data_IF_745131339516
#
_entry.id   IF_745131339516
#
_cell.length_a   1.000
_cell.length_b   1.000
_cell.length_c   1.000
_cell.angle_alpha   90.00
_cell.angle_beta   90.00
_cell.angle_gamma   90.00
#
_symmetry.space_group_name_H-M   'P 1'
#
loop_
_entity.id
_entity.type
_entity.pdbx_description
1 polymer ?
#
# COMPACT_ATOMS: atom_id res chain seq x y z
N UNK A 1 -26.91 -12.27 0.41
CA UNK A 1 -26.35 -10.92 -0.64
C UNK A 1 -25.45 -10.62 -0.09
N UNK A 2 -24.00 -10.10 -0.56
CA UNK A 2 -22.72 -9.19 -0.30
C UNK A 2 -23.44 -7.64 -1.34
N UNK A 3 -23.74 -6.57 -0.43
CA UNK A 3 -23.60 -5.63 -1.25
C UNK A 3 -22.28 -5.29 -1.98
N UNK A 4 -22.75 -4.43 -3.06
CA UNK A 4 -22.16 -4.53 -4.36
C UNK A 4 -20.94 -3.54 -4.19
N UNK A 5 -20.18 -4.10 -4.63
CA UNK A 5 -18.70 -3.06 -4.94
C UNK A 5 -18.66 -1.89 -5.32
N UNK A 6 -18.60 -0.73 -4.73
CA UNK A 6 -18.82 0.59 -5.74
C UNK A 6 -17.94 0.41 -6.85
N UNK A 7 -18.39 0.80 -8.15
CA UNK A 7 -17.57 1.15 -9.62
C UNK A 7 -17.83 2.14 -9.66
N UNK A 8 -16.19 2.93 -9.27
CA UNK A 8 -16.02 3.82 -9.80
C UNK A 8 -14.03 3.93 -10.34
N UNK A 9 -14.13 4.99 -11.03
CA UNK A 9 -12.07 5.04 -10.98
C UNK A 9 -11.66 5.23 -9.92
N UNK A 10 -11.85 5.77 -8.87
CA UNK A 10 -11.62 5.52 -7.58
C UNK A 10 -12.10 4.58 -6.59
N UNK A 11 -12.33 3.52 -6.82
CA UNK A 11 -13.15 2.55 -6.15
C UNK A 11 -11.33 1.88 -5.25
N UNK A 12 -11.80 1.47 -4.09
CA UNK A 12 -11.01 0.24 -3.51
C UNK A 12 -10.86 -0.98 -4.51
N UNK A 13 -9.36 -1.09 -5.05
CA UNK A 13 -9.36 -2.53 -5.81
C UNK A 13 -9.15 -3.77 -4.33
N UNK A 14 -9.48 -3.48 -3.72
CA UNK A 14 -9.36 -4.62 -2.59
C UNK A 14 -9.73 -4.26 -1.25
N UNK A 15 -11.04 -5.81 -1.26
CA UNK A 15 -11.79 -4.95 0.40
C UNK A 15 -11.78 -6.54 0.93
N UNK A 16 -11.31 -6.06 2.30
CA UNK A 16 -11.44 -7.16 3.30
C UNK A 16 -12.73 -6.63 4.50
N UNK A 17 -13.08 -7.71 4.57
CA UNK A 17 -14.64 -7.78 5.60
C UNK A 17 -14.35 -8.22 7.09
N UNK A 18 -14.77 -7.69 7.89
CA UNK A 18 -14.80 -8.43 9.53
C UNK A 18 -16.43 -8.22 10.00
N UNK A 19 -16.58 -9.42 10.03
CA UNK A 19 -17.87 -9.90 10.57
C UNK A 19 -18.31 -9.67 12.49
N UNK A 20 -19.06 -9.25 13.31
CA UNK A 20 -19.59 -9.32 14.10
C UNK A 20 -20.95 -9.93 14.39
N UNK A 21 -21.67 -10.49 15.46
CA UNK A 21 -22.73 -10.02 15.79
C UNK A 21 -23.68 -8.96 15.68
N UNK A 22 -24.77 -8.59 14.93
CA UNK A 22 -25.15 -7.16 14.77
C UNK A 22 -24.46 -6.06 13.70
N UNK A 23 -23.18 -6.80 13.27
CA UNK A 23 -22.35 -5.50 12.25
C UNK A 23 -21.39 -6.09 11.27
N UNK A 24 -21.16 -5.46 10.28
CA UNK A 24 -20.22 -6.10 9.74
C UNK A 24 -19.16 -4.98 9.22
N UNK A 25 -18.03 -5.01 9.35
CA UNK A 25 -16.72 -3.98 8.68
C UNK A 25 -16.45 -4.23 7.26
N UNK A 26 -16.10 -3.25 6.35
CA UNK A 26 -15.74 -3.63 5.17
C UNK A 26 -14.58 -2.44 5.20
N UNK A 27 -13.75 -2.69 5.10
CA UNK A 27 -12.07 -1.64 4.82
C UNK A 27 -12.00 -2.19 3.47
N UNK A 28 -12.11 -0.99 2.60
CA UNK A 28 -11.50 -0.78 1.43
C UNK A 28 -9.93 0.09 1.00
N UNK A 29 -9.12 -1.03 0.58
CA UNK A 29 -7.81 -0.14 -0.17
C UNK A 29 -7.89 0.07 -1.73
N UNK A 30 -7.08 1.44 -2.03
CA UNK A 30 -7.08 1.59 -3.18
C UNK A 30 -5.69 1.42 -3.54
N UNK A 31 -5.09 0.31 -4.21
CA UNK A 31 -3.54 0.62 -4.77
C UNK A 31 -3.44 1.17 -5.98
N UNK A 32 -2.76 2.42 -5.90
CA UNK A 32 -2.67 3.27 -7.15
C UNK A 32 -1.78 3.18 -8.07
N UNK A 33 -0.88 2.21 -7.91
CA UNK A 33 0.59 2.50 -7.88
C UNK A 33 1.27 1.55 -7.10
N UNK A 34 2.67 1.44 -7.48
CA UNK A 34 4.11 0.96 -6.96
C UNK A 34 4.53 2.28 -6.03
N UNK A 35 4.32 3.43 -5.82
CA UNK A 35 4.41 4.40 -4.96
C UNK A 35 4.06 4.68 -3.95
N UNK A 36 2.22 4.36 -4.04
CA UNK A 36 1.89 4.67 -2.75
C UNK A 36 0.87 3.63 -2.41
N UNK A 37 1.21 2.81 -1.49
CA UNK A 37 -0.33 1.89 -0.89
C UNK A 37 -0.95 3.21 -0.37
N UNK A 38 -2.03 3.18 -1.48
CA UNK A 38 -3.18 4.10 -1.61
C UNK A 38 -4.04 4.47 -0.16
N UNK A 39 -4.93 5.18 -0.14
CA UNK A 39 -6.03 6.16 0.91
C UNK A 39 -6.30 4.74 1.30
N UNK A 40 -6.88 4.24 2.59
CA UNK A 40 -7.47 3.46 3.16
C UNK A 40 -8.89 4.28 3.18
N UNK A 41 -9.94 3.39 2.69
CA UNK A 41 -11.48 3.54 2.67
C UNK A 41 -12.25 2.76 3.65
N UNK A 42 -12.55 3.35 5.04
CA UNK A 42 -13.49 2.30 6.02
C UNK A 42 -15.29 2.67 5.32
N UNK A 43 -15.61 1.28 4.91
CA UNK A 43 -17.11 1.40 4.94
C UNK A 43 -17.51 0.94 6.00
N UNK A 44 -18.51 0.90 6.65
CA UNK A 44 -19.49 0.30 8.00
C UNK A 44 -20.80 0.02 7.63
N UNK A 45 -21.15 -1.41 7.69
CA UNK A 45 -22.26 -1.70 7.25
C UNK A 45 -23.39 -2.10 8.26
N UNK A 46 -24.64 -1.91 8.49
CA UNK A 46 -25.42 -2.74 9.77
C UNK A 46 -25.86 -3.79 8.92
N UNK A 47 -26.52 -4.84 10.15
CA UNK A 47 -27.17 -6.07 9.96
C UNK A 47 -28.76 -5.00 10.59
N UNK A 48 -29.61 -4.91 10.61
CA UNK A 48 -30.83 -4.75 11.25
C UNK A 48 -31.18 -5.93 11.59
N UNK A 49 -31.23 -6.28 12.94
CA UNK A 49 -31.89 -7.55 13.43
C UNK A 49 -33.33 -8.10 12.48
N UNK A 50 -33.54 -9.58 12.38
CA UNK A 50 -34.51 -10.24 11.45
C UNK A 50 -34.14 -10.25 9.78
N UNK A 51 -34.10 -9.19 8.85
CA UNK A 51 -33.56 -8.71 7.77
C UNK A 51 -32.79 -9.16 7.14
N UNK A 52 -32.67 -9.88 6.17
CA UNK A 52 -31.15 -10.04 5.09
C UNK A 52 -30.22 -9.12 4.24
N UNK A 53 -31.56 -8.09 4.85
CA UNK A 53 -31.02 -6.55 4.08
C UNK A 53 -30.01 -5.61 4.72
N UNK A 54 -28.83 -5.58 4.31
CA UNK A 54 -28.03 -4.75 4.56
C UNK A 54 -28.36 -2.67 4.85
N UNK A 55 -28.02 -2.10 5.74
CA UNK A 55 -28.17 -0.80 5.69
C UNK A 55 -26.20 -0.52 5.86
N UNK A 56 -26.54 0.77 4.90
CA UNK A 56 -25.22 1.70 4.86
C UNK A 56 -25.35 2.37 6.23
N UNK A 57 -24.60 2.71 6.76
CA UNK A 57 -24.04 3.28 8.32
C UNK A 57 -25.13 5.17 7.98
N UNK A 58 -24.64 5.27 7.06
CA UNK A 58 -25.18 6.74 6.73
C UNK A 58 -26.36 7.35 7.07
N UNK A 59 -27.90 5.72 6.87
CA UNK A 59 -28.55 5.84 6.71
C UNK A 59 -29.65 5.22 8.33
N UNK A 60 -28.41 5.28 9.42
CA UNK A 60 -28.50 5.10 10.67
C UNK A 60 -27.98 5.98 11.61
N UNK A 61 -28.54 6.29 12.82
CA UNK A 61 -28.18 7.42 13.52
C UNK A 61 -26.68 7.64 14.12
N UNK A 62 -25.83 7.28 13.01
CA UNK A 62 -24.41 7.36 13.04
C UNK A 62 -23.73 6.24 13.79
N UNK A 63 -22.51 6.56 13.79
CA UNK A 63 -21.67 4.98 14.37
C UNK A 63 -21.28 5.03 16.08
N UNK A 64 -21.49 4.26 16.71
CA UNK A 64 -21.49 4.33 18.47
C UNK A 64 -19.99 4.16 18.39
N UNK A 65 -19.28 5.04 19.63
CA UNK A 65 -18.13 5.10 19.97
C UNK A 65 -18.19 3.64 20.46
N UNK A 66 -18.51 2.97 21.10
CA UNK A 66 -18.37 1.25 21.32
C UNK A 66 -17.84 0.38 19.72
N UNK A 67 -18.86 0.70 18.66
CA UNK A 67 -18.18 0.21 17.42
C UNK A 67 -17.27 0.41 17.08
N UNK A 68 -17.06 1.87 16.80
CA UNK A 68 -15.42 2.54 16.69
C UNK A 68 -14.29 2.05 17.32
N UNK A 69 -14.14 1.84 19.04
CA UNK A 69 -13.31 1.02 19.45
C UNK A 69 -13.30 -0.41 19.35
N UNK A 70 -14.40 -0.92 18.91
CA UNK A 70 -14.39 -2.91 18.42
C UNK A 70 -13.44 -2.97 17.41
N UNK A 71 -13.74 -1.69 16.74
CA UNK A 71 -12.64 -1.65 14.97
C UNK A 71 -11.06 -2.80 15.02
N UNK A 72 -11.00 -3.80 14.45
CA UNK A 72 -9.76 -4.56 14.62
C UNK A 72 -9.12 -3.34 13.56
N UNK A 73 -8.35 -2.41 13.75
CA UNK A 73 -7.43 -1.38 13.16
C UNK A 73 -6.23 -1.85 13.21
N UNK A 74 -6.02 -2.91 13.89
CA UNK A 74 -4.28 -3.60 13.82
C UNK A 74 -4.63 -4.51 12.91
N UNK A 75 -5.50 -5.31 12.81
CA UNK A 75 -5.26 -6.63 11.89
C UNK A 75 -6.04 -6.07 10.40
N UNK A 76 -6.92 -5.39 9.92
CA UNK A 76 -6.79 -4.61 9.10
C UNK A 76 -5.21 -4.06 8.38
N UNK A 77 -4.39 -3.44 9.42
CA UNK A 77 -3.69 -2.68 8.58
C UNK A 77 -2.43 -3.75 8.69
N UNK A 78 -2.41 -5.20 9.44
CA UNK A 78 -1.74 -6.30 9.03
C UNK A 78 -1.65 -6.71 7.51
N UNK A 79 -3.16 -6.95 6.98
CA UNK A 79 -3.94 -7.08 5.97
C UNK A 79 -3.60 -6.33 4.99
N UNK A 80 -3.38 -5.18 5.04
CA UNK A 80 -3.18 -4.43 3.92
C UNK A 80 -1.58 -4.34 3.77
N UNK A 81 -0.73 -4.58 5.06
CA UNK A 81 0.69 -4.96 4.90
C UNK A 81 0.84 -6.10 3.88
N UNK A 82 -0.08 -7.24 4.22
CA UNK A 82 0.52 -8.48 3.55
C UNK A 82 -0.48 -8.35 2.11
N UNK A 83 -0.98 -7.31 1.57
CA UNK A 83 -1.47 -7.28 0.86
C UNK A 83 -0.60 -6.82 -0.19
N UNK A 84 -0.75 -5.45 0.38
CA UNK A 84 0.95 -4.45 -0.96
C UNK A 84 1.88 -5.51 -0.78
N UNK A 85 2.69 -6.22 0.13
CA UNK A 85 3.60 -7.17 -0.30
C UNK A 85 3.38 -8.38 -1.12
N UNK A 86 2.41 -8.97 -1.17
CA UNK A 86 2.08 -9.80 -2.08
C UNK A 86 1.83 -9.40 -4.00
N UNK A 87 1.40 -8.35 -3.80
CA UNK A 87 1.01 -7.18 -5.04
C UNK A 87 2.59 -7.15 -5.22
N UNK A 88 3.21 -6.26 -4.20
CA UNK A 88 4.46 -6.46 -4.89
C UNK A 88 5.61 -7.15 -5.56
N UNK A 89 5.34 -8.50 -5.28
CA UNK A 89 5.80 -9.65 -5.38
C UNK A 89 5.44 -9.95 -7.14
N UNK A 90 4.24 -9.95 -6.98
CA UNK A 90 3.34 -10.01 -8.35
C UNK A 90 4.04 -8.93 -9.20
N UNK A 91 4.07 -7.98 -9.42
CA UNK A 91 4.89 -6.69 -9.76
C UNK A 91 6.25 -7.09 -9.93
N UNK A 92 6.71 -7.00 -9.32
CA UNK A 92 8.11 -6.85 -9.61
C UNK A 92 8.99 -8.00 -9.03
N UNK A 93 10.11 -8.43 -9.91
CA UNK A 93 11.67 -9.26 -9.63
C UNK A 93 12.31 -8.67 -8.47
N UNK A 94 12.06 -8.99 -7.22
CA UNK A 94 12.46 -8.43 -5.87
C UNK A 94 14.42 -9.39 -6.11
N UNK A 95 14.27 -10.07 -6.31
CA UNK A 95 16.10 -10.87 -6.65
C UNK A 95 16.68 -10.07 -7.51
N UNK A 96 16.06 -9.49 -8.77
CA UNK A 96 16.99 -8.52 -9.34
C UNK A 96 17.02 -7.14 -8.77
N UNK A 97 15.85 -6.34 -8.40
CA UNK A 97 16.23 -4.75 -7.65
C UNK A 97 16.87 -4.89 -6.68
N UNK A 98 16.31 -6.06 -6.16
CA UNK A 98 17.51 -5.96 -4.46
C UNK A 98 18.68 -6.92 -4.79
N UNK A 99 19.07 -7.14 -6.17
CA UNK A 99 20.10 -8.26 -5.86
C UNK A 99 21.32 -6.84 -6.56
N UNK A 100 21.31 -6.54 -7.37
CA UNK A 100 22.60 -5.25 -7.86
C UNK A 100 21.80 -3.64 -8.28
N UNK A 101 22.23 -2.91 -7.51
CA UNK A 101 21.62 -1.47 -7.74
C UNK A 101 23.10 -0.49 -8.46
N UNK A 102 23.26 -0.14 -9.53
CA UNK A 102 23.38 1.19 -10.31
C UNK A 102 23.50 1.86 -10.74
N UNK A 103 22.38 2.28 -11.19
CA UNK A 103 21.80 3.57 -11.69
C UNK A 103 21.11 4.48 -10.87
N UNK A 104 20.93 5.42 -11.27
CA UNK A 104 19.68 6.65 -10.35
C UNK A 104 18.21 6.12 -10.24
N UNK A 105 17.82 5.38 -11.17
CA UNK A 105 16.52 4.90 -11.41
C UNK A 105 16.15 3.47 -10.47
N UNK A 106 17.64 2.81 -10.30
CA UNK A 106 17.37 1.25 -9.90
C UNK A 106 17.26 1.49 -7.99
N UNK A 107 18.54 2.78 -7.70
CA UNK A 107 18.49 3.28 -6.70
C UNK A 107 16.87 3.87 -6.26
N UNK A 108 15.95 4.51 -7.04
CA UNK A 108 14.84 4.86 -6.62
C UNK A 108 14.07 3.57 -6.35
N UNK A 109 13.70 2.62 -7.38
CA UNK A 109 13.31 1.63 -7.65
C UNK A 109 13.57 0.37 -5.73
N UNK A 110 14.41 0.50 -5.80
CA UNK A 110 14.98 0.10 -4.59
C UNK A 110 14.59 0.78 -3.11
N UNK A 111 14.09 2.49 -3.06
CA UNK A 111 13.66 2.73 -2.17
C UNK A 111 12.10 2.60 -2.35
N UNK A 112 11.49 2.39 -3.50
CA UNK A 112 10.39 2.01 -3.38
C UNK A 112 9.99 0.87 -2.89
N UNK A 113 10.71 -0.12 -3.04
CA UNK A 113 10.03 -1.27 -2.70
C UNK A 113 10.66 -1.19 -1.31
N UNK A 114 11.60 -0.47 -1.21
CA UNK A 114 11.89 -0.61 0.46
C UNK A 114 10.55 0.14 1.61
N UNK A 115 10.24 0.95 0.57
CA UNK A 115 8.90 2.30 1.48
C UNK A 115 7.70 1.19 1.55
N UNK A 116 7.46 0.31 0.48
CA UNK A 116 6.41 -0.80 0.28
C UNK A 116 6.48 -2.00 1.75
N UNK A 117 7.51 -2.04 1.66
CA UNK A 117 8.54 -3.56 2.66
C UNK A 117 7.78 -2.84 3.80
N UNK A 118 8.44 -1.75 4.82
CA UNK A 118 8.56 -1.36 5.50
C UNK A 118 6.77 -1.05 6.04
N UNK A 119 5.95 -0.56 5.28
CA UNK A 119 4.49 -0.67 5.39
C UNK A 119 4.20 -1.99 6.14
N UNK A 120 4.77 -2.42 5.06
CA UNK A 120 3.94 -4.42 5.44
C UNK A 120 4.47 -5.18 6.17
N UNK A 121 5.38 -5.05 6.76
CA UNK A 121 6.38 -5.84 8.08
C UNK A 121 7.26 -4.92 9.07
N UNK A 122 7.13 -5.57 10.35
CA UNK A 122 8.04 -4.87 11.18
C UNK A 122 9.12 -5.09 11.23
N UNK A 123 9.90 -6.42 10.23
CA UNK A 123 11.27 -6.50 9.89
C UNK A 123 11.72 -6.42 8.55
N UNK A 124 11.70 -4.90 8.13
CA UNK A 124 11.85 -5.20 6.96
C UNK A 124 13.14 -5.48 5.82
N UNK A 125 14.68 -4.90 6.77
CA UNK A 125 15.77 -5.66 6.23
C UNK A 125 15.90 -7.14 6.38
N UNK A 126 15.23 -8.09 7.06
CA UNK A 126 15.44 -9.77 6.90
C UNK A 126 14.45 -10.11 6.19
N UNK A 127 13.23 -9.83 5.46
CA UNK A 127 12.18 -9.96 5.01
C UNK A 127 12.92 -9.32 3.30
N UNK A 128 13.57 -8.55 2.94
CA UNK A 128 14.44 -8.52 2.28
C UNK A 128 15.20 -9.29 1.68
N UNK A 129 16.16 -9.40 2.47
CA UNK A 129 17.11 -10.79 2.74
C UNK A 129 16.84 -11.83 2.62
N UNK A 130 15.73 -12.37 2.80
CA UNK A 130 14.99 -14.00 2.60
C UNK A 130 14.44 -13.59 1.07
N UNK A 131 13.86 -12.58 0.37
CA UNK A 131 13.42 -12.20 -0.57
C UNK A 131 14.86 -12.33 -1.92
N UNK A 132 15.79 -11.88 -1.66
CA UNK A 132 16.78 -11.58 -2.22
C UNK A 132 18.14 -12.20 -2.42
N UNK A 133 18.51 -13.08 -1.20
CA UNK A 133 19.38 -14.18 -1.15
C UNK A 133 20.71 -12.79 -0.49
N UNK A 134 20.21 -11.37 -0.45
CA UNK A 134 21.02 -10.22 0.14
C UNK A 134 21.04 -9.96 1.63
N UNK A 135 22.73 -10.21 1.99
CA UNK A 135 23.05 -9.79 3.48
C UNK A 135 21.78 -8.61 4.32
N UNK A 136 21.40 -8.64 5.30
CA UNK A 136 20.89 -7.75 5.60
C UNK A 136 22.20 -6.09 5.46
N UNK A 137 23.44 -6.55 6.15
CA UNK A 137 24.07 -5.42 6.32
C UNK A 137 24.37 -4.73 4.93
N UNK A 138 24.48 -5.34 3.75
CA UNK A 138 24.40 -4.75 2.16
C UNK A 138 23.43 -4.25 2.11
N UNK A 139 21.76 -4.41 2.18
CA UNK A 139 20.79 -4.11 2.64
C UNK A 139 20.77 -2.49 2.98
N UNK A 140 21.21 -3.09 4.35
CA UNK A 140 21.33 -1.25 4.98
C UNK A 140 21.71 -0.50 4.80
N UNK A 141 23.48 -1.08 4.58
CA UNK A 141 24.23 -0.18 3.49
C UNK A 141 23.62 0.82 2.16
N UNK A 142 22.64 -0.12 1.37
CA UNK A 142 22.16 0.49 0.79
C UNK A 142 20.81 1.31 0.76
N UNK A 143 20.16 1.46 1.77
CA UNK A 143 18.82 2.09 2.72
C UNK A 143 19.81 3.37 2.93
N UNK A 144 21.17 3.25 3.78
CA UNK A 144 21.34 4.45 3.83
C UNK A 144 22.02 5.25 2.72
N UNK A 145 22.56 4.45 1.62
CA UNK A 145 23.25 5.51 0.43
C UNK A 145 21.76 5.70 -0.14
N UNK A 146 20.51 5.04 -0.19
CA UNK A 146 19.03 6.14 -0.87
C UNK A 146 19.03 7.41 0.16
N UNK A 147 19.48 7.39 1.10
CA UNK A 147 19.28 8.82 1.97
C UNK A 147 20.22 9.12 1.74
N UNK A 148 21.68 9.07 1.72
CA UNK A 148 22.31 10.12 1.55
C UNK A 148 22.13 10.93 -0.56
N UNK A 149 21.59 9.73 -1.16
CA UNK A 149 21.34 10.56 -2.17
C UNK A 149 19.40 11.39 -2.90
N UNK A 150 19.06 11.64 -1.58
CA UNK A 150 18.04 11.60 -1.33
C UNK A 150 16.61 11.66 -2.04
N UNK A 151 16.85 10.19 -2.07
CA UNK A 151 15.25 8.99 -2.54
C UNK A 151 14.67 8.43 -0.95
N UNK A 152 15.13 8.79 -0.08
CA UNK A 152 14.64 8.43 1.52
C UNK A 152 14.40 9.64 2.15
N UNK A 153 13.34 10.11 2.66
CA UNK A 153 13.35 10.70 3.69
C UNK A 153 12.34 9.89 4.94
N UNK A 154 13.00 10.29 6.35
CA UNK A 154 11.82 10.31 7.10
C UNK A 154 11.38 11.69 8.04
N UNK A 155 10.20 11.70 7.51
CA UNK A 155 9.12 13.05 8.23
C UNK A 155 9.92 13.09 9.57
N UNK A 156 10.16 14.12 10.18
CA UNK A 156 10.02 14.45 11.77
C UNK A 156 8.49 13.68 12.69
N UNK A 157 8.97 13.00 13.40
CA UNK A 157 8.29 12.36 14.25
C UNK A 157 7.76 11.40 13.54
N UNK A 158 8.01 10.52 12.37
CA UNK A 158 7.33 9.39 11.78
C UNK A 158 8.48 8.56 11.83
N UNK A 159 8.15 7.01 12.39
CA UNK A 159 8.92 5.98 12.46
C UNK A 159 9.37 5.17 10.72
N UNK A 160 8.01 5.67 9.99
CA UNK A 160 8.32 5.15 8.29
C UNK A 160 8.91 6.26 7.47
N UNK A 161 9.54 5.29 6.46
CA UNK A 161 10.55 5.84 5.28
C UNK A 161 9.16 6.21 4.68
N UNK A 162 9.75 7.22 3.94
CA UNK A 162 8.53 8.20 2.62
C UNK A 162 9.76 8.24 1.29
N UNK A 163 9.01 8.27 0.35
CA UNK A 163 9.65 8.35 -1.07
C UNK A 163 9.69 10.05 -1.09
N UNK A 164 11.08 10.53 -1.56
CA UNK A 164 11.14 12.21 -2.23
C UNK A 164 10.40 12.14 -3.21
N UNK A 165 10.43 13.72 -3.16
CA UNK A 165 9.66 14.00 -4.88
C UNK A 165 10.40 13.63 -6.26
N UNK A 166 11.83 13.94 -6.06
CA UNK A 166 13.24 13.08 -6.40
C UNK A 166 13.00 11.77 -6.96
N UNK A 167 12.73 11.20 -5.97
CA UNK A 167 12.87 9.23 -6.62
C UNK A 167 11.38 9.30 -6.86
N UNK A 168 9.94 10.42 -6.74
CA UNK A 168 8.46 10.09 -7.22
C UNK A 168 8.82 10.26 -8.89
N UNK A 169 9.53 11.54 -9.12
CA UNK A 169 10.20 11.77 -10.57
C UNK A 169 10.60 10.61 -11.47
N UNK A 170 11.63 9.91 -10.88
CA UNK A 170 12.37 9.20 -11.34
C UNK A 170 11.38 7.91 -11.51
N UNK A 171 10.58 7.53 -10.86
CA UNK A 171 9.62 7.01 -10.73
C UNK A 171 8.49 6.95 -12.05
N UNK A 172 7.76 7.89 -11.92
CA UNK A 172 7.12 8.38 -13.25
C UNK A 172 7.40 7.01 -14.77
N UNK A 173 6.53 6.94 -15.10
CA UNK A 173 6.64 6.16 -16.19
C UNK A 173 6.78 7.69 -17.44
N UNK A 174 7.67 7.41 -18.11
CA UNK A 174 8.23 8.50 -19.11
C UNK A 174 6.55 8.31 -19.94
N UNK A 175 5.87 9.49 -19.48
CA UNK A 175 4.80 9.77 -21.03
C UNK A 175 5.24 9.93 -22.68
N UNK A 176 5.63 8.54 -23.06
CA UNK A 176 6.03 9.01 -24.26
C UNK A 176 5.30 9.85 -24.84
N UNK A 177 5.55 11.18 -25.28
CA UNK A 177 4.64 11.50 -26.32
C UNK A 177 5.42 10.98 -27.45
N UNK A 178 4.12 10.40 -28.25
CA UNK A 178 4.47 10.09 -29.78
C UNK A 178 4.34 10.97 -30.37
N UNK A 179 5.15 12.04 -30.45
CA UNK A 179 5.28 13.00 -31.59
C UNK A 179 4.91 12.09 -33.19
N UNK A 180 3.73 11.79 -33.09
CA UNK A 180 3.56 11.34 -34.67
C UNK A 180 3.94 12.52 -35.54
N UNK A 181 5.46 12.03 -35.78
CA UNK A 181 5.88 13.04 -37.47
C UNK A 181 5.00 12.70 -38.80
N UNK A 182 3.63 13.06 -38.97
CA UNK A 182 3.37 13.02 -39.97
C UNK A 182 4.29 14.00 -40.74
N UNK A 183 5.07 13.74 -41.67
CA UNK A 183 5.61 14.16 -42.89
C UNK A 183 5.56 13.28 -44.06
N UNK A 184 4.78 14.35 -45.04
CA UNK A 184 4.71 14.63 -46.24
C UNK A 184 3.99 13.41 -47.04
#
# INVERSE_FOLDING_TARGET
>A
MAAPAPTGPNSPNTWVTFERPGWRAQFGIQIPGPTDLGALELRLVFRPDEDDSYTSVEATDGITTEIVRSLPLADVRAEFGRLGLEWLRQEYDLTTILGRVETPEQWAQFAMIYVNIVKGTRNPLQYMANESGVSRNTLSARVRRCRDMGFLTRPDGKSLAELTDASRRLLRPSTHQSTTTEES
#
